data_IF_800423078222
#
_entry.id   IF_800423078222
#
_cell.length_a   1.000
_cell.length_b   1.000
_cell.length_c   1.000
_cell.angle_alpha   90.00
_cell.angle_beta   90.00
_cell.angle_gamma   90.00
#
_symmetry.space_group_name_H-M   'P 1'
#
loop_
_entity.id
_entity.type
_entity.pdbx_description
1 polymer ?
#
# COMPACT_ATOMS: atom_id res chain seq x y z
N UNK A 1 8.17 -15.54 17.80
CA UNK A 1 7.98 -17.02 17.03
C UNK A 1 7.29 -17.67 17.59
N UNK A 2 6.24 -18.39 16.82
CA UNK A 2 5.16 -18.76 17.22
C UNK A 2 5.50 -20.46 16.33
N UNK A 3 4.87 -21.53 16.91
CA UNK A 3 4.56 -23.17 16.42
C UNK A 3 3.79 -23.50 15.78
N UNK A 4 3.74 -23.53 14.57
CA UNK A 4 2.93 -24.18 13.28
C UNK A 4 2.75 -25.50 13.89
N UNK A 5 1.24 -25.94 14.08
CA UNK A 5 0.74 -27.09 14.03
C UNK A 5 0.55 -28.69 13.83
N UNK A 6 0.63 -28.15 12.15
CA UNK A 6 0.00 -28.62 10.76
C UNK A 6 0.46 -27.82 9.55
N UNK A 7 0.38 -28.52 8.70
CA UNK A 7 1.12 -28.38 7.23
C UNK A 7 -0.02 -27.21 6.66
N UNK A 8 -1.31 -27.55 6.99
CA UNK A 8 -2.47 -26.67 6.29
C UNK A 8 -2.44 -25.31 6.91
N UNK A 9 -1.63 -25.23 8.10
CA UNK A 9 -1.67 -23.32 8.68
C UNK A 9 -0.12 -23.28 8.61
N UNK A 10 0.75 -24.12 7.59
CA UNK A 10 2.16 -23.91 7.54
C UNK A 10 1.91 -23.70 6.51
N UNK A 11 3.08 -24.45 5.88
CA UNK A 11 3.53 -24.15 4.35
C UNK A 11 2.28 -24.76 3.45
N UNK A 12 1.42 -24.77 3.72
CA UNK A 12 0.26 -24.95 2.47
C UNK A 12 -1.08 -24.35 2.82
N UNK A 13 -0.93 -23.21 3.45
CA UNK A 13 -1.74 -22.22 3.97
C UNK A 13 -2.30 -21.57 2.45
N UNK A 14 -1.50 -21.35 1.59
CA UNK A 14 -1.34 -20.39 0.57
C UNK A 14 -1.01 -20.91 -0.43
N UNK A 15 -1.89 -21.33 -1.63
CA UNK A 15 -2.27 -21.78 -2.67
C UNK A 15 -0.99 -21.45 -3.90
N UNK A 16 -0.12 -20.54 -4.10
CA UNK A 16 0.70 -19.80 -4.86
C UNK A 16 1.53 -20.69 -5.80
N UNK A 17 1.92 -21.65 -4.74
CA UNK A 17 3.63 -22.26 -5.08
C UNK A 17 2.78 -23.55 -5.94
N UNK A 18 1.60 -24.20 -5.23
CA UNK A 18 0.76 -25.21 -6.50
C UNK A 18 0.20 -24.51 -7.80
N UNK A 19 -0.10 -23.13 -7.66
CA UNK A 19 -0.30 -22.30 -9.40
C UNK A 19 0.45 -21.76 -9.76
N UNK A 20 2.11 -21.95 -9.03
CA UNK A 20 3.40 -21.79 -10.26
C UNK A 20 3.59 -20.34 -9.66
N UNK A 21 2.71 -19.44 -9.22
CA UNK A 21 3.13 -18.07 -8.35
C UNK A 21 4.42 -18.01 -7.80
N UNK A 22 5.42 -18.52 -8.33
CA UNK A 22 6.99 -17.74 -7.57
C UNK A 22 7.38 -16.84 -8.39
N UNK A 23 7.91 -15.94 -7.06
CA UNK A 23 8.35 -14.83 -7.04
C UNK A 23 6.84 -13.35 -6.95
N UNK A 24 5.81 -13.90 -6.72
CA UNK A 24 4.61 -13.22 -6.67
C UNK A 24 4.62 -12.65 -5.09
N UNK A 25 4.97 -13.56 -3.75
CA UNK A 25 4.36 -12.63 -2.41
C UNK A 25 5.55 -11.23 -2.16
N UNK A 26 6.39 -11.02 -3.19
CA UNK A 26 6.94 -9.98 -2.82
C UNK A 26 6.43 -8.88 -3.17
N UNK A 27 5.25 -8.92 -4.18
CA UNK A 27 4.46 -7.98 -4.70
C UNK A 27 3.63 -7.42 -3.17
N UNK A 28 3.18 -8.25 -2.83
CA UNK A 28 2.37 -7.85 -1.54
C UNK A 28 2.90 -6.89 -0.63
N UNK A 29 4.08 -7.12 -0.30
CA UNK A 29 4.60 -6.03 0.62
C UNK A 29 4.99 -4.89 -0.37
N UNK A 30 5.41 -4.81 -1.19
CA UNK A 30 5.30 -3.78 -2.32
C UNK A 30 4.47 -2.79 -2.43
N UNK A 31 2.84 -3.42 -2.27
CA UNK A 31 1.82 -2.86 -2.53
C UNK A 31 1.54 -2.17 -1.43
N UNK A 32 1.85 -2.86 -0.11
CA UNK A 32 2.09 -1.38 1.44
C UNK A 32 2.94 -0.54 1.23
N UNK A 33 3.98 -1.17 0.53
CA UNK A 33 5.06 0.19 0.51
C UNK A 33 4.74 1.71 -0.35
N UNK A 34 3.73 1.31 -2.02
CA UNK A 34 3.38 1.85 -2.24
C UNK A 34 2.08 2.67 -2.20
N UNK A 35 1.44 2.01 -1.22
CA UNK A 35 0.23 2.87 -0.39
C UNK A 35 0.58 3.83 0.43
N UNK A 36 1.66 3.37 1.03
CA UNK A 36 2.34 4.52 2.19
C UNK A 36 3.12 5.42 1.56
N UNK A 37 3.44 5.79 0.33
CA UNK A 37 3.88 6.61 -0.40
C UNK A 37 2.84 7.52 -1.31
N UNK A 38 1.89 6.36 -1.84
CA UNK A 38 0.43 7.99 -2.55
C UNK A 38 -0.12 8.07 -0.92
N UNK A 39 -0.13 7.34 -0.17
CA UNK A 39 -1.02 8.32 1.08
C UNK A 39 -0.61 9.40 1.65
N UNK A 40 1.01 9.50 1.60
CA UNK A 40 1.19 10.58 1.59
C UNK A 40 1.31 11.93 0.70
N UNK A 41 1.30 11.34 -0.42
CA UNK A 41 1.29 12.30 -1.91
C UNK A 41 -0.23 12.90 -1.94
N UNK A 42 -1.58 12.10 -1.46
CA UNK A 42 -2.85 12.16 -1.39
C UNK A 42 -2.72 13.36 -0.20
N UNK A 43 -2.22 13.15 0.86
CA UNK A 43 -2.59 13.99 2.20
C UNK A 43 -2.16 15.45 1.74
N UNK A 44 -1.04 15.53 0.82
CA UNK A 44 -0.49 17.18 0.39
C UNK A 44 -1.54 17.34 -0.86
N UNK A 45 -2.11 16.50 -1.68
CA UNK A 45 -2.70 16.77 -3.05
C UNK A 45 -4.14 16.99 -2.91
N UNK A 46 -4.72 16.33 -1.25
CA UNK A 46 -6.07 16.63 -1.42
C UNK A 46 -6.39 16.82 0.08
N UNK A 47 -5.96 17.96 0.89
CA UNK A 47 -6.15 18.53 2.16
C UNK A 47 -8.04 17.84 2.50
N UNK A 48 -8.15 18.00 3.47
CA UNK A 48 -9.00 17.32 4.27
C UNK A 48 -9.82 15.98 4.15
N UNK A 49 -8.68 15.00 3.11
CA UNK A 49 -9.50 13.63 2.75
C UNK A 49 -10.20 12.83 4.05
N UNK A 50 -8.86 12.71 5.38
CA UNK A 50 -9.58 12.31 6.27
C UNK A 50 -11.35 12.41 6.97
N UNK A 51 -11.51 13.41 6.85
CA UNK A 51 -12.93 14.05 6.66
C UNK A 51 -13.81 13.76 6.03
N UNK A 52 -13.42 13.58 4.67
CA UNK A 52 -14.02 13.55 3.62
C UNK A 52 -14.10 11.32 3.11
N UNK A 53 -13.45 11.21 4.17
CA UNK A 53 -13.64 9.01 4.50
C UNK A 53 -14.17 9.28 5.29
N UNK A 54 -14.24 10.01 6.43
CA UNK A 54 -15.51 9.73 7.63
C UNK A 54 -16.80 9.95 7.50
N UNK A 55 -16.93 10.65 6.43
CA UNK A 55 -18.68 11.20 5.97
C UNK A 55 -18.68 10.35 4.65
N UNK A 56 -18.27 9.66 4.05
CA UNK A 56 -17.63 8.65 3.06
C UNK A 56 -18.08 9.96 1.71
N UNK A 57 -17.35 10.49 1.49
CA UNK A 57 -17.31 11.35 0.31
C UNK A 57 -15.54 10.47 -0.66
N UNK A 58 -16.08 9.71 -1.45
CA UNK A 58 -14.37 9.21 -2.31
C UNK A 58 -14.03 10.23 -3.23
N UNK A 59 -14.97 10.90 -3.57
CA UNK A 59 -14.79 11.09 -5.17
C UNK A 59 -13.36 12.27 -5.57
N UNK A 60 -13.38 12.73 -4.35
CA UNK A 60 -11.65 13.85 -4.51
C UNK A 60 -10.82 12.72 -4.31
N UNK A 61 -10.24 11.47 -3.90
CA UNK A 61 -9.25 10.66 -3.36
C UNK A 61 -9.57 9.24 -5.10
N UNK A 62 -11.00 9.08 -5.36
CA UNK A 62 -10.90 8.56 -6.03
C UNK A 62 -10.55 9.32 -7.66
N UNK A 63 -10.51 10.47 -7.64
CA UNK A 63 -10.47 11.63 -8.93
C UNK A 63 -8.94 11.42 -8.71
N UNK A 64 -8.77 11.78 -7.92
CA UNK A 64 -7.07 12.40 -7.80
C UNK A 64 -6.15 10.43 -8.04
N UNK A 65 -6.35 9.44 -7.74
CA UNK A 65 -6.13 8.45 -7.96
C UNK A 65 -6.15 8.20 -9.80
N UNK A 66 -7.29 8.37 -10.25
CA UNK A 66 -7.85 7.98 -11.52
C UNK A 66 -6.92 8.56 -12.28
N UNK A 67 -6.46 9.93 -12.26
CA UNK A 67 -5.79 11.09 -12.93
C UNK A 67 -4.21 10.66 -12.62
N UNK A 68 -3.65 10.41 -11.54
CA UNK A 68 -2.30 10.44 -11.32
C UNK A 68 -2.04 8.60 -11.74
N UNK A 69 -3.10 7.63 -11.16
CA UNK A 69 -2.22 6.20 -11.13
C UNK A 69 -3.16 5.39 -12.23
N UNK A 70 -4.70 6.00 -12.08
CA UNK A 70 -4.80 4.87 -12.65
C UNK A 70 -5.48 4.86 -14.53
N UNK A 71 -5.47 6.22 -14.69
CA UNK A 71 -5.17 6.98 -16.35
C UNK A 71 -3.52 6.10 -16.95
N UNK A 72 -2.87 6.10 -15.74
CA UNK A 72 -1.58 5.53 -16.58
C UNK A 72 -1.09 4.06 -17.11
N UNK A 73 -1.84 2.87 -16.24
CA UNK A 73 -2.01 1.91 -16.74
C UNK A 73 -0.59 1.62 -16.78
N UNK A 74 -0.11 0.51 -17.82
CA UNK A 74 1.40 0.01 -17.98
C UNK A 74 2.16 1.44 -18.98
N UNK A 75 2.06 2.58 -18.98
CA UNK A 75 2.64 3.01 -19.47
C UNK A 75 4.01 4.13 -19.29
N UNK A 76 4.20 3.55 -17.65
CA UNK A 76 5.20 3.38 -16.91
C UNK A 76 5.97 2.16 -16.25
N UNK A 77 7.08 1.92 -16.03
CA UNK A 77 7.37 1.05 -14.81
C UNK A 77 6.72 1.28 -13.36
N UNK A 78 6.37 0.51 -12.59
CA UNK A 78 5.94 0.61 -11.48
C UNK A 78 6.62 1.88 -10.63
N UNK A 79 8.30 1.24 -10.68
CA UNK A 79 9.17 2.54 -9.88
C UNK A 79 8.47 3.59 -10.59
N UNK A 80 8.85 4.01 -11.66
CA UNK A 80 8.86 5.42 -12.22
C UNK A 80 7.48 6.10 -12.12
N UNK A 81 6.64 5.17 -12.41
CA UNK A 81 4.83 5.88 -11.79
C UNK A 81 4.95 6.49 -10.33
N UNK A 82 5.48 5.26 -9.48
CA UNK A 82 5.60 5.97 -7.92
C UNK A 82 6.10 7.25 -7.67
N UNK A 83 7.71 7.33 -8.71
CA UNK A 83 8.26 8.13 -8.81
C UNK A 83 7.68 9.58 -8.64
N UNK A 84 7.52 9.39 -10.35
CA UNK A 84 6.13 10.38 -10.91
C UNK A 84 5.07 11.31 -10.07
N UNK A 85 4.48 10.19 -9.04
CA UNK A 85 2.82 10.04 -8.64
C UNK A 85 3.74 10.88 -6.94
N UNK A 86 4.90 10.69 -6.04
CA UNK A 86 5.07 11.09 -5.19
C UNK A 86 6.21 11.81 -4.85
N UNK A 87 7.45 12.42 -6.28
CA UNK A 87 8.11 13.13 -6.16
C UNK A 87 9.48 12.22 -5.62
N UNK A 88 9.46 10.88 -5.28
CA UNK A 88 10.09 10.23 -4.32
C UNK A 88 10.92 8.64 -4.81
N UNK A 89 11.94 8.62 -4.83
CA UNK A 89 12.88 7.28 -5.05
C UNK A 89 11.43 6.25 -4.23
N UNK A 90 11.62 5.03 -4.62
CA UNK A 90 11.19 3.94 -4.13
C UNK A 90 11.61 4.30 -2.57
N UNK A 91 10.77 4.07 -1.46
CA UNK A 91 11.17 3.84 -0.18
C UNK A 91 10.08 3.01 0.94
N UNK A 92 10.26 2.99 2.05
CA UNK A 92 9.27 1.97 2.21
C UNK A 92 8.78 2.53 3.88
N UNK A 93 9.59 3.94 4.03
CA UNK A 93 9.57 5.09 5.08
C UNK A 93 8.14 5.97 5.60
N UNK A 94 7.19 5.81 4.45
CA UNK A 94 5.97 6.28 4.51
C UNK A 94 5.25 5.52 5.03
N UNK A 95 4.80 3.79 4.53
CA UNK A 95 3.85 3.30 5.40
C UNK A 95 5.02 2.70 6.92
N UNK A 96 6.09 2.75 7.20
CA UNK A 96 6.35 2.62 8.19
C UNK A 96 6.11 3.83 9.60
N UNK A 97 6.61 4.74 8.84
CA UNK A 97 5.77 5.67 9.59
C UNK A 97 4.53 5.82 9.64
N UNK A 98 2.97 5.66 8.88
CA UNK A 98 1.67 5.29 9.12
C UNK A 98 1.74 3.94 10.14
N UNK A 99 2.41 3.03 10.11
CA UNK A 99 2.23 1.94 10.99
C UNK A 99 2.60 1.99 12.43
N UNK A 100 3.60 3.03 12.56
CA UNK A 100 3.85 3.28 13.54
C UNK A 100 3.24 4.45 14.40
N UNK A 101 2.93 5.73 13.81
CA UNK A 101 1.71 6.36 14.37
C UNK A 101 0.19 5.77 14.66
N UNK A 102 0.30 4.94 13.35
CA UNK A 102 -1.04 4.28 14.21
C UNK A 102 -1.36 3.10 15.20
N UNK A 103 0.02 2.46 15.25
CA UNK A 103 -0.02 1.24 16.30
C UNK A 103 0.77 2.11 17.93
N UNK A 104 1.07 3.29 17.66
CA UNK A 104 1.66 4.13 19.03
C UNK A 104 0.17 4.71 19.34
N UNK A 105 -0.65 4.70 18.69
CA UNK A 105 -1.83 5.29 19.28
C UNK A 105 -2.99 4.41 19.53
N UNK A 106 -3.19 3.47 19.26
CA UNK A 106 -3.46 2.57 19.68
C UNK A 106 -3.27 1.46 21.18
N UNK A 107 -1.91 1.52 21.31
CA UNK A 107 -1.07 0.71 22.14
C UNK A 107 -0.31 1.18 22.84
N UNK A 108 -0.28 2.53 22.95
CA UNK A 108 0.30 3.50 23.78
C UNK A 108 2.02 3.53 23.85
N UNK A 109 2.79 2.87 22.91
CA UNK A 109 4.21 3.05 23.48
C UNK A 109 4.95 4.22 21.77
#
# INVERSE_FOLDING_TARGET
GIKVDNDSEGVMQDTHWASGYYGYFPSYAMGNVYDGMYLDAIAKAVPGWEEDLATGKLDRILGWLKDNVHSKASLYDPRDLAQKVTGSRLTAKPFLDYAEKKYAKLFGF
#
